data_IF_465529684864
#
_entry.id   IF_465529684864
#
_cell.length_a   1.000
_cell.length_b   1.000
_cell.length_c   1.000
_cell.angle_alpha   90.00
_cell.angle_beta   90.00
_cell.angle_gamma   90.00
#
_symmetry.space_group_name_H-M   'P 1'
#
loop_
_entity.id
_entity.type
_entity.pdbx_description
1 polymer ?
#
# COMPACT_ATOMS: atom_id res chain seq x y z
N UNK A 1 -0.72 -10.50 0.40
CA UNK A 1 -0.26 -9.09 0.55
C UNK A 1 1.02 -9.61 1.88
N UNK A 2 1.62 -8.49 1.16
CA UNK A 2 2.79 -8.42 2.24
C UNK A 2 2.41 -7.11 3.36
N UNK A 3 2.75 -6.67 4.31
CA UNK A 3 2.83 -5.82 5.46
C UNK A 3 3.57 -5.71 6.32
N UNK A 4 3.79 -4.44 6.75
CA UNK A 4 4.55 -4.08 7.73
C UNK A 4 4.35 -2.91 8.40
N UNK A 5 4.19 -2.64 9.86
CA UNK A 5 4.42 -1.45 10.38
C UNK A 5 5.67 -0.74 10.37
N UNK A 6 5.85 0.54 10.01
CA UNK A 6 7.23 1.49 9.57
C UNK A 6 6.74 2.87 10.36
N UNK A 7 7.97 3.37 11.16
CA UNK A 7 7.40 4.29 11.43
C UNK A 7 6.93 4.21 13.09
N UNK A 8 5.78 4.64 13.20
CA UNK A 8 5.13 5.20 14.51
C UNK A 8 4.12 4.03 14.42
N UNK A 9 3.57 4.27 13.53
CA UNK A 9 1.85 3.43 13.12
C UNK A 9 1.80 3.80 12.03
N UNK A 10 2.42 3.29 11.28
CA UNK A 10 2.25 3.46 9.30
C UNK A 10 2.00 1.98 8.74
N UNK A 11 1.40 1.46 8.02
CA UNK A 11 1.11 0.41 7.52
C UNK A 11 1.78 0.95 5.99
N UNK A 12 3.09 0.08 6.02
CA UNK A 12 3.23 -0.28 4.47
C UNK A 12 3.00 -1.71 3.86
N UNK A 13 2.45 -1.52 2.79
CA UNK A 13 1.81 -3.38 2.09
C UNK A 13 2.52 -2.98 0.34
N UNK A 14 2.21 -4.33 0.19
CA UNK A 14 2.39 -4.47 -1.02
C UNK A 14 1.27 -5.31 -1.80
N UNK A 15 0.21 -4.76 -2.65
CA UNK A 15 -0.89 -5.00 -3.33
C UNK A 15 -0.67 -5.58 -4.96
N UNK A 16 -1.20 -6.34 -5.01
CA UNK A 16 -1.44 -7.06 -5.85
C UNK A 16 -2.65 -6.92 -6.87
N UNK A 17 -3.12 -6.26 -7.65
CA UNK A 17 -4.11 -5.59 -8.52
C UNK A 17 -4.79 -6.57 -8.87
N UNK A 18 -6.13 -6.92 -8.36
CA UNK A 18 -6.77 -8.26 -8.48
C UNK A 18 -6.85 -8.21 -10.34
N UNK A 19 -6.41 -8.85 -11.32
CA UNK A 19 -6.43 -9.35 -12.69
C UNK A 19 -4.88 -9.02 -13.36
N UNK A 20 -4.49 -8.88 -12.44
CA UNK A 20 -2.76 -8.40 -12.90
C UNK A 20 -1.91 -9.12 -12.65
N UNK A 21 -0.48 -9.34 -12.58
CA UNK A 21 0.55 -9.63 -11.70
C UNK A 21 1.38 -8.42 -11.08
N UNK A 22 1.07 -7.46 -11.49
CA UNK A 22 1.40 -6.17 -10.93
C UNK A 22 1.25 -6.05 -9.67
N UNK A 23 2.43 -5.61 -8.61
CA UNK A 23 2.65 -5.67 -7.10
C UNK A 23 3.21 -3.87 -7.51
N UNK A 24 2.15 -3.28 -6.53
CA UNK A 24 2.57 -2.12 -5.97
C UNK A 24 2.78 -1.16 -4.29
N UNK A 25 3.73 -0.86 -4.00
CA UNK A 25 3.98 -0.27 -2.67
C UNK A 25 3.08 0.38 -2.35
N UNK A 26 2.49 -0.12 -1.22
CA UNK A 26 1.08 1.33 -0.51
C UNK A 26 1.16 1.45 0.60
N UNK A 27 1.18 2.32 1.12
CA UNK A 27 0.90 2.98 2.48
C UNK A 27 -0.02 3.57 3.09
N UNK A 28 -0.76 3.12 4.34
CA UNK A 28 -1.50 3.64 4.46
C UNK A 28 -1.03 4.36 6.20
N UNK A 29 -1.36 5.73 6.43
CA UNK A 29 -1.17 6.17 7.67
C UNK A 29 -2.05 6.33 8.80
N UNK A 30 -1.27 5.78 9.92
CA UNK A 30 -2.04 5.43 11.09
C UNK A 30 -3.13 4.00 11.21
N UNK A 31 -2.22 3.11 10.62
CA UNK A 31 -3.11 2.00 10.03
C UNK A 31 -2.83 0.98 10.90
N UNK A 32 -3.08 0.24 11.66
CA UNK A 32 -2.63 -1.36 12.05
C UNK A 32 -2.79 -2.57 11.20
N UNK A 33 -1.95 -3.43 11.10
CA UNK A 33 -1.77 -4.82 10.35
C UNK A 33 -3.67 -5.63 9.92
N UNK A 34 -3.54 -5.80 8.85
CA UNK A 34 -4.93 -6.48 8.45
C UNK A 34 -4.95 -7.98 8.60
N UNK A 35 -5.92 -8.38 8.82
CA UNK A 35 -5.60 -10.16 9.12
C UNK A 35 -6.23 -10.83 8.17
N UNK A 36 -6.62 -9.71 6.42
CA UNK A 36 -6.86 -10.90 5.63
C UNK A 36 -6.04 -10.56 4.47
N UNK A 37 -5.72 -12.05 3.24
CA UNK A 37 -5.60 -11.52 2.57
C UNK A 37 -5.85 -10.93 1.35
N UNK A 38 -7.20 -10.45 1.64
CA UNK A 38 -7.91 -9.37 0.38
C UNK A 38 -8.17 -8.46 1.27
N UNK A 39 -8.51 -6.97 0.35
CA UNK A 39 -8.44 -5.98 1.36
C UNK A 39 -8.89 -5.16 -0.11
N UNK A 40 -9.78 -4.13 0.37
CA UNK A 40 -10.42 -2.95 -0.41
C UNK A 40 -9.85 -1.61 0.16
N UNK A 41 -9.18 -0.76 -0.49
CA UNK A 41 -8.68 -0.02 -0.42
C UNK A 41 -9.17 1.44 -1.40
N UNK A 42 -9.20 2.50 -0.52
CA UNK A 42 -8.95 3.80 -1.16
C UNK A 42 -7.82 4.32 -1.38
N UNK A 43 -7.43 4.93 -2.79
CA UNK A 43 -6.09 5.42 -2.63
C UNK A 43 -5.69 6.77 -3.92
N UNK A 44 -4.83 7.03 -3.90
CA UNK A 44 -4.32 7.32 -4.78
C UNK A 44 -3.22 7.20 -5.16
N UNK A 45 -2.91 7.62 -6.45
CA UNK A 45 -1.51 7.16 -7.07
C UNK A 45 -0.60 8.19 -6.76
N UNK A 46 0.39 7.97 -6.50
CA UNK A 46 1.66 8.87 -6.40
C UNK A 46 2.75 8.88 -7.13
N UNK A 47 3.94 9.57 -7.87
CA UNK A 47 4.93 9.28 -8.19
C UNK A 47 6.38 9.64 -7.39
N UNK A 48 6.78 8.89 -6.59
CA UNK A 48 7.92 9.09 -5.98
C UNK A 48 9.30 8.75 -6.74
N UNK A 49 9.79 9.94 -6.75
CA UNK A 49 11.35 9.97 -7.28
C UNK A 49 12.23 10.50 -6.20
N UNK A 50 13.31 9.53 -6.38
CA UNK A 50 14.69 9.26 -5.81
C UNK A 50 15.57 9.00 -6.24
N UNK A 51 16.82 9.63 -6.50
CA UNK A 51 18.49 9.19 -7.07
C UNK A 51 17.90 8.88 -8.46
N UNK A 52 16.73 9.88 -9.30
CA UNK A 52 16.31 10.15 -10.51
C UNK A 52 15.62 8.62 -11.17
N UNK A 53 15.13 7.57 -9.92
CA UNK A 53 14.58 6.91 -10.19
C UNK A 53 13.22 7.37 -9.97
N UNK A 54 12.22 6.82 -10.77
CA UNK A 54 10.25 6.77 -10.39
C UNK A 54 10.28 5.75 -9.98
N UNK A 55 9.28 5.56 -9.19
CA UNK A 55 7.74 5.22 -8.94
C UNK A 55 6.46 5.30 -8.38
N UNK A 56 6.08 4.44 -9.03
CA UNK A 56 4.54 4.17 -8.18
C UNK A 56 4.26 3.89 -6.93
N UNK A 57 3.52 5.05 -6.08
CA UNK A 57 3.23 4.52 -4.96
C UNK A 57 1.84 4.87 -4.67
N UNK A 58 1.25 4.52 -3.45
CA UNK A 58 -0.25 4.09 -3.97
C UNK A 58 -0.43 4.81 -2.08
N UNK A 59 -0.96 5.69 -2.39
CA UNK A 59 -1.26 6.72 -0.87
C UNK A 59 -2.82 6.32 -0.51
N UNK A 60 -2.67 5.47 0.60
CA UNK A 60 -4.18 4.27 0.52
C UNK A 60 -4.65 5.65 1.42
N UNK A 61 -5.92 6.06 1.42
CA UNK A 61 -6.86 6.83 1.86
C UNK A 61 -7.94 6.28 3.47
N UNK A 62 -8.17 4.90 2.81
CA UNK A 62 -8.96 4.16 3.56
C UNK A 62 -8.46 2.42 3.14
N UNK A 63 -8.44 1.09 4.14
CA UNK A 63 -8.36 -0.12 3.65
C UNK A 63 -9.13 -0.88 5.10
N UNK A 64 -9.40 -2.06 4.61
CA UNK A 64 -10.25 -2.91 5.33
C UNK A 64 -10.09 -4.07 4.65
N UNK A 65 -10.19 -4.88 5.39
CA UNK A 65 -10.83 -6.59 5.12
C UNK A 65 -11.66 -6.70 4.23
N UNK A 66 -11.21 -6.81 3.41
CA UNK A 66 -12.42 -7.44 2.54
C UNK A 66 -12.98 -8.82 2.27
#
# INVERSE_FOLDING_TARGET
>A
MEQRIVGEKHLKCNLKLQGTNSVLEGIAFFQEKLDSKKVRAAYKLNINSFRGIESLQLMIESIESA
#
